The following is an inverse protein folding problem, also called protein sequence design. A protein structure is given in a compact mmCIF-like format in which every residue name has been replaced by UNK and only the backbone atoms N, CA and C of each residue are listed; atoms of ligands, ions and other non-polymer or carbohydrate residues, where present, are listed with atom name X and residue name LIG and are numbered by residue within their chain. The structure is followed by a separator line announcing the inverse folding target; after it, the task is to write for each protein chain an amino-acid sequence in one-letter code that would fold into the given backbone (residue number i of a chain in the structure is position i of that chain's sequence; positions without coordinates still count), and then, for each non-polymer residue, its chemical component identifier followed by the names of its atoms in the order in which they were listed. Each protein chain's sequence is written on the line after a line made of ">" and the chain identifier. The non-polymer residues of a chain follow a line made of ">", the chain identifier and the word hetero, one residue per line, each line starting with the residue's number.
data_IF_596428228034
#
_entry.id   IF_596428228034
#
_cell.length_a   1.000
_cell.length_b   1.000
_cell.length_c   1.000
_cell.angle_alpha   90.00
_cell.angle_beta   90.00
_cell.angle_gamma   90.00
#
_symmetry.space_group_name_H-M   'P 1'
#
loop_
_entity.id
_entity.type
_entity.pdbx_description
1 polymer ?
#
# COMPACT_ATOMS: atom_id res chain seq x y z
N UNK A 1 24.03 -59.44 4.22
CA UNK A 1 23.01 -59.00 4.09
C UNK A 1 22.50 -58.03 5.32
N UNK A 2 22.68 -57.84 6.28
CA UNK A 2 22.21 -56.93 7.37
C UNK A 2 23.00 -55.80 7.12
N UNK A 3 24.59 -56.08 7.02
CA UNK A 3 25.23 -54.98 6.68
C UNK A 3 24.71 -53.30 6.39
N UNK A 4 23.87 -53.53 4.45
CA UNK A 4 23.39 -52.63 3.79
C UNK A 4 22.47 -51.78 4.63
N UNK A 5 21.64 -53.09 5.21
CA UNK A 5 20.70 -52.18 6.19
C UNK A 5 20.65 -51.40 7.08
N UNK A 6 22.15 -51.43 8.29
CA UNK A 6 22.32 -50.68 9.10
C UNK A 6 22.97 -49.43 8.17
N UNK A 7 23.83 -49.46 6.91
CA UNK A 7 24.25 -48.30 6.68
C UNK A 7 23.07 -47.31 6.02
N UNK A 8 21.93 -47.88 5.32
CA UNK A 8 21.02 -46.46 4.95
C UNK A 8 19.85 -46.65 6.36
N UNK A 9 20.18 -46.81 7.45
CA UNK A 9 19.31 -46.63 8.62
C UNK A 9 20.09 -45.16 9.51
N UNK A 10 21.69 -45.37 9.15
CA UNK A 10 22.88 -44.35 9.70
C UNK A 10 22.28 -43.30 9.15
N UNK A 11 22.63 -43.39 7.69
CA UNK A 11 22.12 -42.26 6.65
C UNK A 11 21.09 -41.59 6.38
N UNK A 12 20.06 -41.80 6.65
CA UNK A 12 18.63 -41.31 7.00
C UNK A 12 18.72 -40.78 8.58
N UNK A 13 19.35 -41.33 9.31
CA UNK A 13 19.84 -40.15 10.87
C UNK A 13 20.55 -39.01 11.12
N UNK A 14 21.32 -39.27 9.25
CA UNK A 14 22.44 -38.23 9.16
C UNK A 14 21.41 -37.17 8.48
N UNK A 15 20.50 -37.79 7.94
CA UNK A 15 19.43 -36.59 7.39
C UNK A 15 18.80 -35.83 8.41
N UNK A 16 18.36 -36.82 9.25
CA UNK A 16 17.28 -35.85 10.40
C UNK A 16 17.92 -35.15 11.38
N UNK A 17 18.66 -34.76 11.76
CA UNK A 17 19.85 -34.22 12.10
C UNK A 17 20.66 -32.92 11.60
N UNK A 18 20.27 -32.70 10.49
CA UNK A 18 20.89 -31.73 9.51
C UNK A 18 19.28 -30.96 9.44
N UNK A 19 18.13 -30.86 10.38
CA UNK A 19 17.08 -29.77 10.56
C UNK A 19 17.80 -28.69 11.21
N UNK A 20 17.74 -27.37 9.87
CA UNK A 20 18.57 -26.18 10.11
C UNK A 20 18.58 -25.64 11.19
N UNK A 21 19.47 -25.20 12.00
CA UNK A 21 19.53 -24.00 12.73
C UNK A 21 18.52 -23.31 12.49
N UNK A 22 17.62 -22.44 13.25
CA UNK A 22 16.28 -22.01 12.97
C UNK A 22 17.47 -20.54 12.48
N UNK A 23 17.59 -20.09 11.61
CA UNK A 23 18.50 -19.17 10.96
C UNK A 23 17.58 -17.52 12.06
N UNK A 24 17.84 -17.06 12.48
CA UNK A 24 17.81 -16.05 13.13
C UNK A 24 17.34 -15.18 11.98
N UNK A 25 16.00 -14.84 11.87
CA UNK A 25 15.27 -13.91 10.88
C UNK A 25 15.59 -12.15 11.81
N UNK A 26 16.47 -12.02 11.29
CA UNK A 26 16.87 -10.73 11.45
C UNK A 26 15.38 -9.66 11.75
N UNK A 27 15.22 -8.29 12.13
CA UNK A 27 14.17 -7.77 12.82
C UNK A 27 13.33 -7.45 11.12
N UNK A 28 12.01 -7.77 11.34
CA UNK A 28 11.05 -7.83 10.14
C UNK A 28 10.72 -6.55 9.87
N UNK A 29 11.42 -6.18 8.47
CA UNK A 29 11.40 -4.71 8.25
C UNK A 29 9.91 -4.61 7.22
N UNK A 30 9.20 -3.85 8.02
CA UNK A 30 7.42 -3.65 7.01
C UNK A 30 7.53 -2.67 5.96
N UNK A 31 8.53 -1.54 5.62
CA UNK A 31 8.76 -0.80 5.02
C UNK A 31 9.26 -1.46 3.68
N UNK A 32 9.07 -2.92 3.17
CA UNK A 32 9.52 -3.21 1.93
C UNK A 32 8.18 -4.08 1.22
N UNK A 33 8.31 -4.26 0.21
CA UNK A 33 7.22 -4.90 -0.53
C UNK A 33 6.22 -4.05 -1.03
N UNK A 34 4.64 -4.19 -1.38
CA UNK A 34 3.35 -3.72 -1.32
C UNK A 34 2.18 -4.27 -0.55
N UNK A 35 1.97 -3.07 -0.12
CA UNK A 35 1.14 -3.58 1.17
C UNK A 35 0.24 -2.06 1.38
N UNK A 36 -1.35 -3.03 1.38
CA UNK A 36 -2.61 -1.39 1.19
C UNK A 36 -3.80 -2.42 2.17
N UNK A 37 -4.49 -2.01 2.32
CA UNK A 37 -5.84 -1.92 3.00
C UNK A 37 -6.38 -3.00 2.38
N UNK A 38 -6.83 -4.33 3.00
CA UNK A 38 -7.35 -5.24 2.53
C UNK A 38 -9.07 -5.24 2.94
N UNK A 39 -10.22 -5.06 2.48
CA UNK A 39 -11.74 -5.84 2.15
C UNK A 39 -11.56 -7.17 2.55
N UNK A 40 -11.98 -7.51 3.99
CA UNK A 40 -12.66 -9.24 4.04
C UNK A 40 -14.20 -9.27 4.03
N UNK A 41 -14.99 -10.15 3.47
CA UNK A 41 -15.90 -10.60 3.99
C UNK A 41 -15.98 -12.08 5.00
N UNK A 42 -16.42 -11.99 6.41
CA UNK A 42 -16.12 -12.93 7.42
C UNK A 42 -16.77 -14.15 6.77
N UNK A 43 -16.62 -15.62 7.00
CA UNK A 43 -16.60 -16.66 6.33
C UNK A 43 -18.19 -17.00 6.18
N UNK A 44 -18.52 -16.74 7.49
CA UNK A 44 -20.22 -17.00 8.06
C UNK A 44 -20.79 -16.40 7.88
N UNK A 45 -21.23 -15.78 6.24
CA UNK A 45 -22.30 -14.52 6.48
C UNK A 45 -23.96 -15.65 5.85
N UNK A 46 -24.90 -15.51 6.64
CA UNK A 46 -25.62 -15.92 6.92
C UNK A 46 -26.29 -15.79 5.33
N UNK A 47 -26.99 -16.79 4.78
CA UNK A 47 -27.80 -16.42 3.83
C UNK A 47 -28.96 -15.29 3.55
N UNK A 48 -28.78 -14.90 2.55
CA UNK A 48 -29.66 -14.00 2.59
C UNK A 48 -30.97 -14.32 1.58
N UNK A 49 -32.02 -13.52 2.60
CA UNK A 49 -33.55 -14.15 1.78
C UNK A 49 -34.58 -13.06 1.80
N UNK A 50 -35.49 -12.79 0.52
CA UNK A 50 -36.18 -12.12 -0.07
C UNK A 50 -37.34 -11.34 1.38
N UNK A 51 -37.30 -9.76 1.44
CA UNK A 51 -37.97 -9.58 2.48
C UNK A 51 -37.64 -9.66 3.66
N UNK A 52 -36.06 -10.23 4.09
CA UNK A 52 -35.54 -9.98 5.70
C UNK A 52 -34.88 -8.78 5.34
N UNK A 53 -34.32 -8.53 6.84
CA UNK A 53 -33.40 -7.51 7.24
C UNK A 53 -32.04 -8.18 6.11
N UNK A 54 -31.12 -7.06 5.87
CA UNK A 54 -30.37 -7.13 5.11
C UNK A 54 -29.20 -6.64 6.02
N UNK A 55 -27.92 -7.83 6.02
CA UNK A 55 -26.50 -7.20 6.94
C UNK A 55 -25.68 -7.77 6.16
N UNK A 56 -24.58 -6.97 5.58
CA UNK A 56 -23.81 -7.35 5.43
C UNK A 56 -22.15 -6.59 6.31
N UNK A 57 -21.63 -7.69 6.45
CA UNK A 57 -20.21 -7.30 7.74
C UNK A 57 -19.27 -7.62 6.68
N UNK A 58 -18.65 -6.44 6.72
CA UNK A 58 -17.10 -6.26 5.55
C UNK A 58 -16.26 -5.62 6.89
N UNK A 59 -15.04 -6.46 6.78
CA UNK A 59 -13.84 -6.45 7.38
C UNK A 59 -12.45 -5.43 6.87
N UNK A 60 -12.22 -4.73 7.22
CA UNK A 60 -10.94 -3.63 6.74
C UNK A 60 -10.04 -3.83 7.55
N UNK A 61 -9.24 -4.44 7.17
CA UNK A 61 -7.41 -4.63 7.34
C UNK A 61 -6.27 -3.82 6.77
N UNK A 62 -5.97 -3.36 7.77
CA UNK A 62 -4.69 -2.21 7.09
C UNK A 62 -3.38 -3.49 7.74
N UNK A 63 -3.25 -3.07 6.25
CA UNK A 63 -1.10 -3.94 6.22
C UNK A 63 -0.93 -3.14 6.04
N UNK A 64 -0.64 -2.14 5.69
CA UNK A 64 0.24 -1.24 5.23
C UNK A 64 1.38 -1.31 6.38
N UNK A 65 2.30 -0.29 5.98
CA UNK A 65 3.44 0.04 6.75
C UNK A 65 3.39 1.86 7.37
N UNK A 66 2.26 2.13 7.09
CA UNK A 66 1.82 2.95 7.38
C UNK A 66 0.35 3.53 7.60
N UNK A 67 -0.04 4.71 8.59
CA UNK A 67 -1.28 4.62 9.59
C UNK A 67 -2.14 5.11 8.18
N UNK A 68 -3.78 5.08 8.45
CA UNK A 68 -4.84 5.55 7.42
C UNK A 68 -5.68 6.38 8.26
N UNK A 69 -6.24 7.63 7.53
CA UNK A 69 -6.65 8.83 7.36
C UNK A 69 -7.50 8.62 6.70
N UNK A 70 -8.51 9.85 7.07
CA UNK A 70 -10.15 9.92 6.36
C UNK A 70 -10.87 9.02 5.50
N UNK A 71 -10.97 7.58 6.06
CA UNK A 71 -11.06 6.74 5.57
C UNK A 71 -12.72 6.54 5.12
N UNK A 72 -13.38 6.49 4.02
CA UNK A 72 -14.44 6.41 3.83
C UNK A 72 -14.65 4.98 2.76
N UNK A 73 -15.76 4.61 3.27
CA UNK A 73 -16.35 3.02 2.65
C UNK A 73 -17.93 3.59 2.27
N UNK A 74 -18.51 2.99 1.09
CA UNK A 74 -19.35 3.02 0.42
C UNK A 74 -19.71 1.42 -0.53
N UNK A 75 -20.62 1.24 0.10
CA UNK A 75 -21.37 -0.03 -0.57
C UNK A 75 -22.46 0.56 -1.75
N UNK A 76 -22.24 0.07 -3.10
CA UNK A 76 -22.75 0.50 -4.14
C UNK A 76 -23.78 -0.75 -4.70
N UNK A 77 -24.94 -1.09 -3.92
CA UNK A 77 -25.53 -1.83 -4.45
C UNK A 77 -27.12 -1.91 -5.02
N UNK A 78 -27.85 -2.60 -5.79
CA UNK A 78 -28.85 -2.34 -7.00
C UNK A 78 -30.04 -1.86 -5.88
N UNK A 79 -30.66 -0.52 -5.80
CA UNK A 79 -31.45 -0.36 -4.70
C UNK A 79 -33.03 -1.00 -5.31
N UNK A 80 -33.10 -1.69 -6.35
CA UNK A 80 -34.07 -2.45 -6.33
C UNK A 80 -34.64 -3.18 -5.93
N UNK A 81 -33.44 -4.09 -5.70
CA UNK A 81 -32.69 -4.96 -4.27
C UNK A 81 -32.60 -5.20 -3.10
N UNK A 82 -32.43 -3.90 -2.96
CA UNK A 82 -31.69 -3.86 -1.25
C UNK A 82 -31.66 -1.88 -0.69
N UNK A 83 -32.50 -1.92 0.23
CA UNK A 83 -32.75 -0.95 0.73
C UNK A 83 -32.01 -0.26 1.88
N UNK A 84 -30.35 0.18 1.77
CA UNK A 84 -29.90 -0.06 3.17
C UNK A 84 -30.41 1.41 3.46
N UNK A 85 -30.16 1.43 5.13
CA UNK A 85 -30.89 1.94 6.21
C UNK A 85 -30.08 3.33 6.56
N UNK A 86 -28.78 3.19 6.46
CA UNK A 86 -27.43 3.99 6.53
C UNK A 86 -26.65 4.24 4.46
N UNK A 87 -27.26 4.99 3.97
CA UNK A 87 -26.56 5.54 2.58
C UNK A 87 -25.38 6.75 3.16
N UNK A 88 -25.20 6.93 4.19
CA UNK A 88 -23.92 7.54 4.14
C UNK A 88 -22.52 6.73 4.35
N UNK A 89 -22.02 7.89 4.02
CA UNK A 89 -20.26 6.80 3.78
C UNK A 89 -19.68 6.70 5.23
N UNK A 90 -19.06 5.31 5.67
CA UNK A 90 -18.94 4.95 7.05
C UNK A 90 -17.64 5.27 7.03
N UNK A 91 -16.93 5.78 8.16
CA UNK A 91 -15.57 6.16 8.32
C UNK A 91 -15.37 5.35 9.02
N UNK A 92 -14.86 4.02 8.87
CA UNK A 92 -14.62 2.72 9.28
C UNK A 92 -12.69 3.03 9.62
N UNK A 93 -12.11 3.45 9.61
CA UNK A 93 -10.38 3.31 10.09
C UNK A 93 -9.82 4.48 11.34
N UNK A 94 -11.08 3.97 12.20
CA UNK A 94 -10.90 4.48 13.95
C UNK A 94 -11.27 3.17 14.51
N UNK A 95 -10.02 3.15 15.30
CA UNK A 95 -10.09 1.95 16.36
C UNK A 95 -11.11 2.01 17.60
N UNK A 96 -11.58 1.37 18.04
CA UNK A 96 -12.67 1.54 19.43
C UNK A 96 -12.32 3.09 20.36
N UNK A 97 -11.29 3.26 20.31
CA UNK A 97 -10.89 4.69 20.93
C UNK A 97 -10.87 5.99 20.00
N UNK A 98 -11.35 5.80 18.74
CA UNK A 98 -11.29 6.40 17.98
C UNK A 98 -10.28 7.27 17.01
N UNK A 99 -9.54 6.47 17.27
CA UNK A 99 -7.58 6.77 16.90
C UNK A 99 -7.79 6.13 15.56
N UNK A 100 -6.98 6.65 14.40
CA UNK A 100 -6.33 6.58 13.18
C UNK A 100 -5.93 4.98 13.03
N UNK A 101 -6.54 4.55 12.20
CA UNK A 101 -5.79 2.94 12.27
C UNK A 101 -4.55 3.02 11.97
N UNK A 102 -3.24 2.09 13.08
CA UNK A 102 -2.35 2.64 12.99
C UNK A 102 -1.52 1.47 11.73
N UNK A 103 -0.32 1.77 11.70
CA UNK A 103 0.15 1.28 10.70
C UNK A 103 0.95 -0.23 11.33
N UNK A 104 1.18 -0.78 10.67
CA UNK A 104 2.14 -2.46 10.95
C UNK A 104 3.43 -2.01 11.13
N UNK A 105 4.34 -2.11 12.44
CA UNK A 105 5.54 -2.29 12.93
C UNK A 105 6.09 -2.98 13.24
N UNK A 106 7.28 -3.12 14.08
CA UNK A 106 7.65 -4.36 15.16
C UNK A 106 7.40 -4.19 16.28
N UNK A 107 6.23 -3.02 16.60
CA UNK A 107 5.68 -2.83 18.17
C UNK A 107 4.19 -3.29 17.91
N UNK A 108 3.57 -3.59 16.41
CA UNK A 108 2.21 -3.84 16.16
C UNK A 108 2.24 -4.59 14.89
N UNK A 109 3.09 -6.24 15.51
CA UNK A 109 3.08 -6.60 13.58
C UNK A 109 2.02 -7.17 13.50
N UNK A 110 0.60 -7.03 13.71
CA UNK A 110 -0.65 -7.55 13.59
C UNK A 110 -1.45 -6.83 13.32
N UNK A 111 -2.34 -6.41 11.57
CA UNK A 111 -2.99 -5.79 11.06
C UNK A 111 -3.93 -5.40 11.84
N UNK A 112 -4.17 -4.00 11.83
CA UNK A 112 -5.36 -3.25 12.44
C UNK A 112 -6.35 -3.72 11.86
N UNK A 113 -7.59 -3.84 12.26
CA UNK A 113 -9.25 -4.66 12.12
C UNK A 113 -9.35 -3.28 12.51
N UNK A 114 -11.06 -3.11 11.13
CA UNK A 114 -11.96 -2.54 11.71
C UNK A 114 -13.58 -3.47 11.02
N UNK A 115 -13.88 -3.53 11.61
CA UNK A 115 -15.54 -3.99 11.13
C UNK A 115 -16.95 -3.04 10.57
N UNK A 116 -17.11 -3.17 9.32
CA UNK A 116 -18.04 -2.21 8.85
C UNK A 116 -19.10 -3.25 8.07
N UNK A 117 -20.07 -2.79 9.01
CA UNK A 117 -21.43 -3.44 8.81
C UNK A 117 -22.71 -2.65 8.04
N UNK A 118 -22.77 -3.00 6.72
CA UNK A 118 -24.25 -2.20 6.55
C UNK A 118 -25.10 -2.85 6.43
N UNK A 119 -26.28 -2.25 6.65
CA UNK A 119 -27.39 -2.64 6.77
C UNK A 119 -28.64 -2.23 6.22
N UNK A 120 -29.78 -2.99 5.77
CA UNK A 120 -30.75 -2.73 5.25
C UNK A 120 -32.19 -3.56 5.18
N UNK A 121 -32.60 -3.54 3.96
CA UNK A 121 -33.89 -4.08 4.18
C UNK A 121 -33.97 -5.08 2.46
N UNK A 122 -33.92 -6.13 2.35
CA UNK A 122 -34.52 -7.22 0.93
C UNK A 122 -35.67 -6.92 0.48
N UNK A 123 -35.58 -6.57 -0.76
CA UNK A 123 -37.06 -6.33 -1.64
C UNK A 123 -37.61 -8.04 -1.89
N UNK A 124 -38.53 -7.95 -2.38
CA UNK A 124 -39.25 -9.12 -2.57
C UNK A 124 -38.42 -9.39 -4.34
N UNK A 125 -38.17 -10.45 -4.53
CA UNK A 125 -37.59 -11.33 -6.27
C UNK A 125 -38.83 -10.62 -6.86
N UNK A 126 -38.37 -11.19 -8.41
CA UNK A 126 -39.65 -11.28 -9.31
C UNK A 126 -40.28 -12.30 -9.71
N UNK A 127 -41.69 -12.61 -9.78
CA UNK A 127 -42.46 -13.79 -10.06
C UNK A 127 -41.95 -14.96 -10.64
N UNK A 128 -41.61 -16.01 -9.94
CA UNK A 128 -40.94 -17.03 -10.42
C UNK A 128 -39.90 -17.17 -10.54
N UNK A 129 -38.98 -16.65 -9.79
CA UNK A 129 -37.38 -16.81 -9.40
C UNK A 129 -37.25 -17.14 -8.07
N UNK A 130 -36.78 -18.08 -8.05
CA UNK A 130 -36.40 -18.73 -6.87
C UNK A 130 -34.83 -18.66 -6.11
N UNK A 131 -34.26 -17.62 -6.70
CA UNK A 131 -32.77 -16.56 -6.63
C UNK A 131 -32.23 -15.64 -7.50
N UNK A 132 -31.62 -14.88 -7.16
CA UNK A 132 -31.26 -13.88 -7.46
C UNK A 132 -29.62 -13.40 -6.85
N UNK A 133 -28.67 -13.88 -8.51
CA UNK A 133 -27.62 -13.49 -7.78
C UNK A 133 -27.97 -11.49 -7.81
N UNK A 134 -26.95 -11.01 -7.10
CA UNK A 134 -26.86 -9.44 -6.92
C UNK A 134 -25.24 -9.37 -6.70
N UNK A 135 -24.91 -8.20 -7.56
CA UNK A 135 -23.63 -7.89 -8.16
C UNK A 135 -23.42 -6.25 -7.01
N UNK A 136 -22.77 -6.36 -6.34
CA UNK A 136 -22.11 -5.39 -5.53
C UNK A 136 -20.80 -4.56 -5.64
N UNK A 137 -20.56 -3.49 -5.70
CA UNK A 137 -19.44 -2.69 -4.92
C UNK A 137 -19.27 -2.13 -3.59
N UNK A 138 -18.16 -2.45 -3.22
CA UNK A 138 -17.44 -1.71 -2.36
C UNK A 138 -16.31 -0.87 -2.76
N UNK A 139 -16.60 0.52 -2.30
CA UNK A 139 -15.84 1.72 -2.59
C UNK A 139 -15.01 1.94 -1.82
N UNK A 140 -13.53 2.15 -1.75
CA UNK A 140 -12.82 2.81 -0.43
C UNK A 140 -11.98 3.82 -0.88
N UNK A 141 -11.96 5.14 -0.26
CA UNK A 141 -11.11 5.66 -0.22
C UNK A 141 -10.59 6.59 1.08
N UNK A 142 -9.35 6.85 1.34
CA UNK A 142 -8.45 7.11 2.04
C UNK A 142 -7.46 7.63 1.86
N UNK A 143 -6.45 8.60 2.82
CA UNK A 143 -5.48 9.04 2.89
C UNK A 143 -4.32 8.20 3.60
N UNK A 144 -3.28 8.81 3.20
CA UNK A 144 -1.42 7.90 3.85
C UNK A 144 -0.53 8.58 3.24
N UNK A 145 0.46 8.04 3.84
CA UNK A 145 1.75 8.38 3.63
C UNK A 145 2.89 7.59 3.31
N UNK A 146 3.94 7.65 2.75
CA UNK A 146 5.40 6.91 2.09
C UNK A 146 6.09 7.96 2.29
N UNK A 147 7.17 7.09 3.31
CA UNK A 147 8.55 7.70 3.52
C UNK A 147 9.96 6.68 2.65
N UNK A 148 10.19 7.96 1.82
CA UNK A 148 11.34 6.75 1.04
C UNK A 148 12.73 7.61 1.83
N UNK A 149 13.73 6.83 2.12
CA UNK A 149 14.90 7.40 3.02
C UNK A 149 16.15 6.68 2.51
N UNK A 150 16.57 6.15 1.40
CA UNK A 150 17.65 5.63 1.01
C UNK A 150 19.03 6.52 1.39
N UNK A 151 19.97 5.70 1.95
CA UNK A 151 20.96 6.48 1.51
C UNK A 151 21.94 6.68 0.24
N UNK A 152 22.54 7.98 -0.31
CA UNK A 152 22.79 8.22 -1.31
C UNK A 152 24.17 8.21 -1.48
N UNK A 153 24.79 8.26 -2.78
CA UNK A 153 26.56 8.92 -2.60
C UNK A 153 25.93 10.38 -3.41
N UNK A 154 26.18 11.19 -2.94
CA UNK A 154 26.29 12.28 -3.70
C UNK A 154 27.73 13.34 -4.18
N UNK A 155 27.94 14.10 -4.80
CA UNK A 155 29.42 14.25 -5.20
C UNK A 155 29.31 15.18 -6.30
N UNK A 156 30.37 16.46 -6.55
CA UNK A 156 30.20 17.64 -7.69
C UNK A 156 31.02 16.87 -8.89
N UNK A 157 31.78 15.93 -8.54
CA UNK A 157 33.08 15.12 -9.82
C UNK A 157 32.94 13.92 -10.56
N UNK A 158 32.31 13.68 -11.98
CA UNK A 158 32.19 12.46 -12.52
C UNK A 158 33.37 11.63 -12.65
N UNK A 159 34.44 12.19 -12.24
CA UNK A 159 35.73 11.69 -12.53
C UNK A 159 36.50 11.20 -11.33
N UNK A 160 36.41 11.30 -10.38
CA UNK A 160 37.14 11.08 -8.76
C UNK A 160 36.59 10.31 -7.96
N UNK A 161 36.67 8.85 -8.35
CA UNK A 161 36.51 7.88 -7.01
C UNK A 161 37.71 7.58 -6.24
N UNK A 162 38.50 8.40 -6.02
CA UNK A 162 39.89 7.94 -4.94
C UNK A 162 39.67 9.23 -3.73
N UNK A 163 39.11 10.35 -3.64
CA UNK A 163 38.78 11.35 -2.58
C UNK A 163 37.86 11.40 -1.25
N UNK A 164 36.65 10.76 -2.25
CA UNK A 164 35.11 10.94 -1.46
C UNK A 164 34.22 9.46 -0.77
N UNK A 165 35.08 9.07 -0.99
CA UNK A 165 34.70 7.64 -0.22
C UNK A 165 33.37 6.89 -0.64
N UNK A 166 32.62 7.72 -2.11
CA UNK A 166 31.77 6.94 -2.65
C UNK A 166 31.66 7.21 -4.06
N UNK A 167 30.92 6.43 -5.14
CA UNK A 167 31.13 6.72 -6.26
C UNK A 167 29.20 6.65 -6.57
N UNK A 168 28.54 8.03 -7.42
CA UNK A 168 27.51 7.94 -7.62
C UNK A 168 27.26 7.37 -8.29
N UNK A 169 26.03 6.22 -8.60
CA UNK A 169 25.83 5.50 -9.64
C UNK A 169 25.61 6.30 -10.92
N UNK A 170 26.43 5.52 -12.13
CA UNK A 170 26.09 5.74 -13.15
C UNK A 170 24.35 5.11 -13.55
N UNK A 171 23.61 5.49 -13.56
CA UNK A 171 22.02 5.19 -13.70
C UNK A 171 20.96 5.21 -12.97
N UNK A 172 20.01 4.35 -12.83
CA UNK A 172 19.20 4.18 -11.83
C UNK A 172 19.08 3.53 -11.01
N UNK A 173 18.48 3.61 -9.97
CA UNK A 173 18.05 2.23 -8.80
C UNK A 173 16.87 2.50 -8.83
N UNK A 174 16.70 0.94 -8.72
CA UNK A 174 15.53 0.05 -8.50
C UNK A 174 14.88 -0.02 -6.93
N UNK A 175 14.00 -0.01 -6.85
CA UNK A 175 13.50 -0.03 -5.10
C UNK A 175 12.30 -0.88 -5.33
N UNK A 176 11.88 -1.96 -4.51
CA UNK A 176 10.87 -3.10 -4.40
C UNK A 176 10.12 -2.51 -3.72
N UNK A 177 9.53 -1.53 -3.24
CA UNK A 177 8.15 -0.75 -2.82
C UNK A 177 9.14 -0.64 -1.00
N UNK A 178 8.26 0.10 -0.47
CA UNK A 178 8.12 0.72 0.67
C UNK A 178 7.37 0.30 2.16
N UNK A 179 6.56 -0.89 1.36
CA UNK A 179 5.19 -0.96 2.35
C UNK A 179 3.97 -0.65 2.34
N UNK A 180 3.83 0.18 1.48
CA UNK A 180 2.24 0.77 0.84
C UNK A 180 2.10 1.10 -0.82
N UNK A 181 1.00 0.59 -1.36
CA UNK A 181 0.41 1.00 -2.32
C UNK A 181 0.83 1.85 -3.16
N UNK A 182 1.88 2.79 -2.95
CA UNK A 182 2.80 4.19 -3.68
C UNK A 182 3.71 4.00 -2.98
N UNK A 183 4.52 3.81 -4.11
CA UNK A 183 6.01 3.69 -4.15
C UNK A 183 6.82 4.37 -4.81
N UNK A 184 7.99 5.29 -4.70
CA UNK A 184 9.29 5.61 -5.18
C UNK A 184 10.10 3.86 -5.55
N UNK A 185 9.42 4.11 -6.80
CA UNK A 185 10.15 2.81 -8.02
C UNK A 185 11.78 2.96 -8.36
N UNK A 186 11.89 3.99 -8.71
CA UNK A 186 13.41 4.77 -9.37
C UNK A 186 14.31 5.21 -8.81
N UNK A 187 15.12 5.68 -8.59
CA UNK A 187 16.10 6.88 -8.42
C UNK A 187 17.00 7.66 -9.36
N UNK A 188 17.39 8.45 -9.97
CA UNK A 188 18.34 8.74 -10.42
C UNK A 188 18.59 10.05 -9.89
N UNK A 189 20.22 9.67 -9.99
CA UNK A 189 21.03 11.00 -8.93
C UNK A 189 21.98 11.82 -10.48
N UNK A 190 21.75 13.01 -10.62
CA UNK A 190 22.65 13.64 -11.87
C UNK A 190 23.59 14.63 -11.26
N UNK A 191 24.57 14.76 -11.37
CA UNK A 191 25.30 15.66 -11.00
C UNK A 191 25.50 16.86 -11.79
N UNK A 192 25.24 17.98 -11.51
CA UNK A 192 24.82 19.61 -12.55
C UNK A 192 25.85 20.78 -11.85
N UNK A 193 26.79 20.72 -13.03
CA UNK A 193 27.50 22.10 -12.88
C UNK A 193 29.25 21.74 -12.27
N UNK A 194 29.83 22.58 -13.16
CA UNK A 194 31.38 22.03 -12.50
C UNK A 194 31.80 23.21 -11.22
N UNK A 195 31.95 23.96 -11.49
CA UNK A 195 32.25 25.08 -10.43
C UNK A 195 31.36 25.58 -9.63
N UNK A 196 29.70 25.32 -9.59
CA UNK A 196 28.84 25.48 -8.52
C UNK A 196 28.35 23.73 -8.24
N UNK A 197 28.96 22.75 -7.44
CA UNK A 197 28.28 21.57 -8.06
C UNK A 197 26.91 21.44 -7.42
N UNK A 198 25.53 20.67 -8.32
CA UNK A 198 24.44 20.70 -7.99
C UNK A 198 24.10 18.96 -7.82
N UNK A 199 23.17 18.80 -7.46
CA UNK A 199 22.45 17.23 -7.35
C UNK A 199 20.91 17.40 -7.90
N UNK A 200 20.72 17.00 -9.23
CA UNK A 200 19.45 16.60 -9.35
C UNK A 200 18.70 15.18 -8.93
N UNK A 201 17.88 14.61 -8.23
CA UNK A 201 17.37 13.18 -8.02
C UNK A 201 15.97 13.85 -8.85
N UNK A 202 16.22 12.40 -9.65
CA UNK A 202 14.82 11.97 -10.36
C UNK A 202 14.29 11.06 -9.90
N UNK A 203 13.07 11.17 -9.43
CA UNK A 203 12.46 9.54 -8.79
C UNK A 203 10.87 9.22 -9.47
N UNK A 204 10.62 7.94 -9.78
CA UNK A 204 9.94 7.87 -10.29
C UNK A 204 9.00 6.92 -9.15
N UNK A 205 7.60 7.95 -9.19
CA UNK A 205 6.75 7.48 -8.21
C UNK A 205 5.94 6.59 -8.47
N UNK A 206 5.41 5.70 -8.02
CA UNK A 206 4.48 4.45 -9.25
C UNK A 206 3.70 3.99 -8.24
N UNK A 207 2.10 3.76 -8.47
CA UNK A 207 1.10 3.41 -7.85
C UNK A 207 1.11 1.92 -8.24
N UNK A 208 1.74 0.94 -7.13
CA UNK A 208 1.94 -0.59 -7.38
C UNK A 208 1.12 -0.85 -6.54
N UNK A 209 -0.15 -0.71 -6.02
CA UNK A 209 -1.62 -1.35 -5.33
C UNK A 209 -1.88 -1.39 -6.65
N UNK A 210 -3.56 -2.05 -6.08
CA UNK A 210 -4.90 -2.33 -6.83
C UNK A 210 -5.85 -1.19 -7.40
N UNK A 211 -5.77 -0.26 -6.45
CA UNK A 211 -6.76 0.97 -6.58
C UNK A 211 -6.22 2.34 -7.70
N UNK A 212 -6.17 3.63 -7.36
CA UNK A 212 -5.88 4.64 -7.82
C UNK A 212 -5.80 5.49 -6.72
N UNK A 213 -4.33 6.35 -7.47
CA UNK A 213 -3.84 7.37 -6.68
C UNK A 213 -5.21 8.56 -7.12
N UNK A 214 -5.30 9.31 -6.28
CA UNK A 214 -6.45 10.53 -6.40
C UNK A 214 -5.44 12.05 -6.98
N UNK A 215 -4.72 12.33 -5.43
CA UNK A 215 -3.86 13.23 -4.68
C UNK A 215 -2.40 12.62 -4.64
N UNK A 216 -1.56 13.17 -5.15
CA UNK A 216 -0.29 12.94 -4.50
C UNK A 216 0.09 14.18 -3.90
N UNK A 217 0.74 14.15 -2.77
CA UNK A 217 1.44 15.65 -1.92
C UNK A 217 2.85 15.28 -1.48
N UNK A 218 4.02 16.47 -2.05
CA UNK A 218 5.36 16.30 -1.22
C UNK A 218 5.09 17.24 0.22
N UNK A 219 5.38 16.07 1.19
CA UNK A 219 5.19 16.74 2.37
C UNK A 219 6.63 17.07 2.72
N UNK A 220 7.70 16.81 2.44
CA UNK A 220 8.59 16.53 3.08
C UNK A 220 10.09 15.97 2.04
N UNK A 221 11.14 16.75 2.02
CA UNK A 221 12.08 16.68 1.20
C UNK A 221 13.34 16.88 1.73
N UNK A 222 14.73 15.98 1.99
CA UNK A 222 16.02 16.62 2.71
C UNK A 222 16.94 15.72 1.86
N UNK A 223 18.19 16.27 1.68
CA UNK A 223 19.56 15.24 1.84
C UNK A 223 20.58 15.78 3.01
N UNK A 224 20.61 15.01 3.76
CA UNK A 224 21.45 14.94 5.30
C UNK A 224 20.11 15.79 5.89
N UNK A 225 20.52 16.65 6.63
CA UNK A 225 19.79 18.10 7.36
C UNK A 225 18.83 18.96 6.12
N UNK A 226 19.84 19.29 5.15
CA UNK A 226 19.78 20.18 4.24
C UNK A 226 18.13 20.22 3.53
N UNK A 227 17.39 20.83 3.08
CA UNK A 227 15.96 20.90 2.43
C UNK A 227 16.39 21.03 0.99
N UNK A 228 15.64 20.01 0.68
CA UNK A 228 15.62 19.67 -0.76
C UNK A 228 14.17 20.79 -1.69
N UNK A 229 14.78 21.65 -2.93
CA UNK A 229 13.93 22.12 -3.64
C UNK A 229 13.35 21.26 -4.65
N UNK A 230 11.72 20.81 -4.48
CA UNK A 230 11.61 19.64 -5.21
C UNK A 230 10.22 20.17 -5.89
N UNK A 231 9.97 19.55 -7.71
CA UNK A 231 9.03 19.84 -8.27
C UNK A 231 8.39 18.36 -8.57
N UNK A 232 6.82 18.52 -8.99
CA UNK A 232 6.18 17.67 -9.92
C UNK A 232 6.25 17.88 -10.96
N UNK A 233 6.44 18.27 -12.12
CA UNK A 233 6.47 18.49 -13.51
C UNK A 233 5.77 17.93 -13.83
N UNK A 234 4.45 17.15 -13.69
CA UNK A 234 3.48 16.58 -14.11
C UNK A 234 2.63 17.46 -13.56
N UNK A 235 2.72 18.21 -12.31
CA UNK A 235 1.73 18.95 -12.10
C UNK A 235 0.86 20.33 -13.08
N UNK A 236 -0.40 20.54 -13.04
CA UNK A 236 -0.90 22.07 -13.69
C UNK A 236 -0.06 22.90 -12.98
N UNK A 237 0.21 23.63 -12.45
CA UNK A 237 0.84 24.42 -11.59
C UNK A 237 2.28 24.35 -11.44
N UNK A 238 3.25 24.86 -12.56
CA UNK A 238 4.55 25.10 -12.41
C UNK A 238 5.61 25.23 -10.68
N UNK A 239 5.38 24.53 -10.09
CA UNK A 239 5.92 24.83 -8.52
C UNK A 239 5.13 24.36 -7.38
N UNK A 240 4.26 23.57 -8.11
CA UNK A 240 3.02 23.13 -6.98
C UNK A 240 3.68 21.80 -6.48
N UNK A 241 3.91 21.49 -4.95
CA UNK A 241 3.96 20.50 -4.18
C UNK A 241 2.63 19.15 -4.20
N UNK A 242 2.39 19.62 -5.32
CA UNK A 242 1.01 18.66 -5.04
C UNK A 242 0.62 18.42 -6.61
N UNK A 243 -0.26 17.35 -6.87
CA UNK A 243 -0.74 16.64 -8.35
C UNK A 243 -2.09 15.95 -8.28
N UNK A 244 -2.90 16.38 -9.22
CA UNK A 244 -4.07 14.94 -9.39
C UNK A 244 -3.80 14.26 -10.68
N UNK A 245 -3.58 12.71 -9.71
CA UNK A 245 -3.69 12.02 -10.62
C UNK A 245 -4.81 11.62 -12.05
N UNK A 246 -4.19 11.71 -13.12
CA UNK A 246 -5.66 10.81 -13.78
C UNK A 246 -5.51 9.45 -13.64
N UNK A 247 -7.25 8.64 -13.84
CA UNK A 247 -7.19 7.60 -13.77
C UNK A 247 -6.44 6.46 -14.00
N UNK A 248 -6.21 7.04 -15.53
CA UNK A 248 -5.52 5.79 -16.78
C UNK A 248 -3.52 6.42 -15.58
N UNK A 249 -3.48 7.28 -15.12
CA UNK A 249 -1.72 7.86 -15.25
C UNK A 249 -1.30 6.33 -13.49
N UNK A 250 -0.13 5.92 -14.43
CA UNK A 250 0.32 4.87 -12.73
C UNK A 250 1.78 5.50 -12.38
N UNK A 251 1.96 6.29 -12.95
CA UNK A 251 3.44 6.99 -12.62
C UNK A 251 3.65 8.16 -12.90
N UNK A 252 4.37 9.03 -11.89
CA UNK A 252 4.78 10.15 -12.50
C UNK A 252 6.08 10.59 -11.85
N UNK A 253 6.96 11.68 -11.75
CA UNK A 253 8.18 11.63 -11.27
C UNK A 253 8.26 13.15 -10.37
N UNK A 254 9.24 12.65 -8.86
CA UNK A 254 9.37 13.66 -8.28
C UNK A 254 10.91 14.61 -8.77
N UNK A 255 11.43 15.44 -9.07
CA UNK A 255 12.69 15.77 -9.18
C UNK A 255 12.93 17.07 -8.25
N UNK A 256 14.14 16.63 -7.52
CA UNK A 256 14.54 17.87 -6.47
C UNK A 256 15.86 17.67 -6.97
N UNK A 257 15.90 19.05 -6.45
CA UNK A 257 17.71 19.65 -6.69
C UNK A 257 18.39 20.44 -5.35
N UNK A 258 19.56 19.98 -4.93
CA UNK A 258 20.21 20.45 -4.25
C UNK A 258 21.21 21.01 -4.54
N UNK A 259 22.01 22.11 -3.94
CA UNK A 259 23.34 23.09 -3.70
C UNK A 259 24.29 21.85 -2.82
N UNK A 260 25.17 21.60 -3.29
CA UNK A 260 26.43 21.19 -2.73
C UNK A 260 27.46 21.77 -2.20
N UNK A 261 27.61 21.79 -0.93
CA UNK A 261 28.25 22.85 -0.50
C UNK A 261 30.26 22.24 -0.52
N UNK A 262 30.25 20.89 -0.75
CA UNK A 262 31.65 20.57 -1.42
C UNK A 262 31.33 20.11 -2.24
N UNK A 263 32.62 19.45 -3.22
CA UNK A 263 32.72 18.80 -4.65
C UNK A 263 33.19 17.39 -4.38
N UNK A 264 33.71 16.59 -2.99
CA UNK A 264 33.80 16.22 -2.57
C UNK A 264 32.71 14.75 -2.47
N UNK A 265 33.10 13.78 -2.80
CA UNK A 265 31.57 12.85 -2.71
C UNK A 265 31.71 12.20 -1.36
N UNK A 266 30.26 11.89 -1.06
CA UNK A 266 29.97 11.40 0.40
C UNK A 266 28.89 10.68 0.25
N UNK A 267 28.35 10.16 1.37
CA UNK A 267 27.44 9.17 1.71
C UNK A 267 26.34 10.16 2.59
N UNK A 268 25.05 10.26 2.20
CA UNK A 268 24.57 11.10 2.98
C UNK A 268 22.75 10.38 2.22
N UNK A 269 21.98 10.62 3.49
CA UNK A 269 20.63 9.96 3.66
C UNK A 269 19.87 10.99 2.58
N UNK A 270 18.76 10.67 1.98
CA UNK A 270 17.97 11.19 0.76
C UNK A 270 16.35 10.77 1.75
N UNK A 271 15.63 11.95 2.52
CA UNK A 271 14.57 11.79 2.96
C UNK A 271 13.50 12.12 1.93
N UNK A 272 12.30 11.35 1.34
CA UNK A 272 11.13 11.95 0.81
C UNK A 272 9.98 11.38 1.56
N UNK A 273 9.22 12.70 1.82
CA UNK A 273 7.68 12.03 2.16
C UNK A 273 6.54 12.29 1.46
N UNK A 274 5.95 11.39 0.66
CA UNK A 274 4.98 11.50 0.12
C UNK A 274 3.52 11.33 0.79
N UNK A 275 2.65 12.17 0.89
CA UNK A 275 1.02 11.60 1.06
C UNK A 275 0.42 11.78 0.13
N UNK A 276 -0.77 10.46 0.06
CA UNK A 276 -1.65 10.45 -1.15
C UNK A 276 -2.62 9.97 -0.62
N UNK A 277 -4.06 10.75 -1.38
CA UNK A 277 -5.47 9.93 -1.45
C UNK A 277 -5.57 9.05 -2.66
N UNK A 278 -5.96 7.85 -2.14
CA UNK A 278 -6.35 6.59 -2.70
C UNK A 278 -7.55 6.26 -2.62
N UNK A 279 -8.08 5.29 -3.90
CA UNK A 279 -9.42 4.53 -4.08
C UNK A 279 -9.02 3.39 -4.51
N UNK A 280 -9.63 2.94 -4.25
CA UNK A 280 -9.97 1.31 -4.07
C UNK A 280 -11.62 0.94 -4.53
N UNK A 281 -11.65 0.22 -5.67
CA UNK A 281 -13.05 -0.33 -6.14
C UNK A 281 -13.30 -2.31 -5.95
N UNK A 282 -13.86 -2.85 -5.08
CA UNK A 282 -13.76 -4.09 -5.18
C UNK A 282 -15.28 -4.54 -5.60
N UNK A 283 -14.91 -5.20 -6.92
CA UNK A 283 -16.58 -5.69 -7.15
C UNK A 283 -16.91 -7.60 -6.21
N UNK A 284 -17.83 -7.36 -6.03
CA UNK A 284 -18.59 -8.91 -5.38
C UNK A 284 -20.12 -9.57 -6.06
N UNK A 285 -20.04 -10.47 -5.35
CA UNK A 285 -21.65 -10.82 -5.88
C UNK A 285 -21.48 -11.37 -4.73
N UNK A 286 -23.11 -11.45 -4.35
CA UNK A 286 -23.91 -12.30 -2.98
C UNK A 286 -25.52 -12.72 -4.00
N UNK A 287 -25.68 -13.24 -3.13
CA UNK A 287 -27.45 -14.53 -3.43
C UNK A 287 -27.89 -14.34 -2.28
N UNK A 288 -28.99 -14.00 -3.22
CA UNK A 288 -30.63 -13.89 -2.07
C UNK A 288 -31.30 -14.81 -2.88
N UNK A 289 -32.03 -15.98 -1.95
CA UNK A 289 -32.93 -16.66 -2.19
C UNK A 289 -34.27 -16.33 -2.00
N UNK A 290 -35.18 -16.73 -2.73
CA UNK A 290 -36.58 -16.61 -1.96
C UNK A 290 -37.14 -17.40 -0.90
N UNK A 291 -37.64 -16.42 -0.04
CA UNK A 291 -38.06 -17.25 1.38
C UNK A 291 -39.30 -18.41 1.09
N UNK A 292 -38.64 -19.61 1.37
CA UNK A 292 -39.46 -20.72 1.11
C UNK A 292 -40.53 -20.56 2.42
N UNK A 293 -41.82 -20.97 1.12
CA UNK A 293 -43.14 -21.27 2.09
C UNK A 293 -43.10 -22.18 3.03
N UNK A 294 -43.06 -21.76 4.18
CA UNK A 294 -43.41 -22.36 5.22
C UNK A 294 -44.42 -23.30 5.23
N UNK A 295 -44.32 -24.50 4.77
CA UNK A 295 -45.62 -25.27 4.59
C UNK A 295 -46.48 -25.16 5.45
N UNK A 296 -47.32 -24.79 6.15
CA UNK A 296 -48.27 -24.68 6.96
C UNK A 296 -49.07 -25.81 6.61
#
# INVERSE_FOLDING_TARGET
>A
MIQKKVLVLLLICVFLVACGTPKDQGPINYHTGIKELSITMPPSSPALYEGSDFYLPLQLSNKAAYPVKNCKMDLLIDPAFVELYNTQSQEPCRDFSGNQMPALDQFNPAPAIADVPFEGKLHLLRSGADSQDLNYRVHLTYTSSVIFDPTVCVGGLYLEVEDGGCKVPTGSLSYSGQGAPVAISKLEAVSLGFDNPRMEFRMQVSNRGKGIIKNLRLLKSKLGNDELNCILPDSEDPGAKQMVFEADKKDTTVICLSDLRSRASFLTPLSVELEYDYEVTEQRTLRIQKTGRAFN
#
